data_IF_281016158800
#
_entry.id   IF_281016158800
#
_cell.length_a   1.000
_cell.length_b   1.000
_cell.length_c   1.000
_cell.angle_alpha   90.00
_cell.angle_beta   90.00
_cell.angle_gamma   90.00
#
_symmetry.space_group_name_H-M   'P 1'
#
loop_
_entity.id
_entity.type
_entity.pdbx_description
1 polymer ?
#
# COMPACT_ATOMS: atom_id res chain seq x y z
N UNK A 1 -2.17 9.01 -18.49
CA UNK A 1 -1.74 9.74 -17.04
C UNK A 1 -0.11 10.43 -17.02
N UNK A 2 -0.07 11.65 -16.35
CA UNK A 2 1.14 12.20 -16.52
C UNK A 2 2.10 11.66 -14.72
N UNK A 3 3.45 11.24 -15.34
CA UNK A 3 4.05 10.81 -13.65
C UNK A 3 5.18 11.94 -13.71
N UNK A 4 5.56 11.96 -12.31
CA UNK A 4 6.53 13.06 -11.62
C UNK A 4 7.55 12.31 -10.46
N UNK A 5 8.74 12.49 -10.96
CA UNK A 5 9.65 11.96 -9.57
C UNK A 5 10.03 13.20 -8.76
N UNK A 6 9.34 13.05 -7.69
CA UNK A 6 9.66 14.11 -6.35
C UNK A 6 10.51 13.12 -5.16
N UNK A 7 11.52 14.39 -4.78
CA UNK A 7 12.16 13.70 -3.96
C UNK A 7 11.50 14.31 -2.42
N UNK A 8 10.85 13.60 -1.47
CA UNK A 8 9.98 14.40 -0.51
C UNK A 8 9.47 13.19 0.96
N UNK A 9 9.26 13.30 1.94
CA UNK A 9 8.32 12.54 2.81
C UNK A 9 7.47 11.82 2.45
N UNK A 10 7.04 10.87 2.52
CA UNK A 10 5.71 10.60 1.77
C UNK A 10 4.72 10.53 2.83
N UNK A 11 5.45 10.75 4.60
CA UNK A 11 4.17 10.64 5.47
C UNK A 11 3.41 12.02 5.57
N UNK A 12 3.91 13.10 4.40
CA UNK A 12 3.87 14.63 4.38
C UNK A 12 2.82 15.03 3.04
N UNK A 13 2.87 14.24 2.24
CA UNK A 13 2.98 14.21 0.79
C UNK A 13 1.00 14.14 0.75
N UNK A 14 0.63 15.44 0.18
CA UNK A 14 -0.63 15.63 -0.17
C UNK A 14 -1.10 14.63 -1.28
N UNK A 15 -1.79 14.05 -1.36
CA UNK A 15 -2.82 12.64 -1.97
C UNK A 15 -3.92 12.54 -2.30
N UNK A 16 -4.69 12.04 -2.97
CA UNK A 16 -5.86 11.37 -3.29
C UNK A 16 -5.44 9.75 -2.56
N UNK A 17 -4.31 9.43 -2.91
CA UNK A 17 -3.67 7.79 -2.13
C UNK A 17 -2.66 7.72 -2.13
N UNK A 18 -2.21 7.31 -1.65
CA UNK A 18 -0.44 6.68 -1.08
C UNK A 18 -0.58 5.35 -1.04
N UNK A 19 0.52 4.83 -2.20
CA UNK A 19 0.89 3.70 -2.22
C UNK A 19 1.88 2.90 -1.59
N UNK A 20 1.42 1.93 -0.42
CA UNK A 20 2.77 1.26 0.27
C UNK A 20 3.02 -0.01 0.08
N UNK A 21 3.85 -0.22 -0.07
CA UNK A 21 4.67 -1.86 0.06
C UNK A 21 4.22 -2.21 0.99
N UNK A 22 3.57 -3.84 1.13
CA UNK A 22 2.45 -4.11 1.70
C UNK A 22 3.18 -5.45 2.15
N UNK A 23 3.26 -6.58 3.05
CA UNK A 23 3.47 -7.91 3.13
C UNK A 23 2.04 -8.47 3.24
N UNK A 24 1.66 -10.38 2.89
CA UNK A 24 1.07 -11.34 3.06
C UNK A 24 0.07 -10.80 4.19
N UNK A 25 0.78 -10.14 5.26
CA UNK A 25 -0.14 -10.22 6.82
C UNK A 25 -1.14 -8.83 7.11
N UNK A 26 -0.63 -8.23 6.22
CA UNK A 26 -1.00 -6.60 6.24
C UNK A 26 -0.48 -5.96 7.37
N UNK A 27 0.98 -6.35 8.14
CA UNK A 27 1.66 -6.26 9.23
C UNK A 27 2.59 -4.61 8.98
N UNK A 28 2.45 -3.99 9.88
CA UNK A 28 3.34 -2.70 9.63
C UNK A 28 4.86 -3.35 9.71
N UNK A 29 5.47 -2.97 8.50
CA UNK A 29 7.06 -2.90 8.47
C UNK A 29 7.86 -2.34 8.89
N UNK A 30 9.11 -1.85 8.18
CA UNK A 30 9.82 -0.83 8.73
C UNK A 30 10.08 -0.22 7.81
N UNK A 31 11.15 0.70 7.94
CA UNK A 31 11.46 2.39 6.82
C UNK A 31 10.55 3.05 6.93
N UNK A 32 9.63 3.26 5.32
CA UNK A 32 8.70 4.36 5.18
C UNK A 32 7.01 3.71 5.76
N UNK A 33 6.98 2.36 5.99
CA UNK A 33 5.82 2.00 6.73
C UNK A 33 5.85 2.32 7.58
N UNK A 34 6.86 2.64 8.75
CA UNK A 34 6.71 3.00 10.01
C UNK A 34 6.40 4.52 10.32
N UNK A 35 6.61 5.20 9.21
CA UNK A 35 7.04 6.32 9.13
C UNK A 35 4.87 6.81 9.14
N UNK A 36 4.61 6.03 7.75
CA UNK A 36 3.03 6.17 7.10
C UNK A 36 2.47 5.51 8.53
N UNK A 37 2.63 4.50 9.51
CA UNK A 37 1.76 4.46 10.47
C UNK A 37 1.62 4.98 11.62
N UNK A 38 2.75 5.70 11.78
CA UNK A 38 3.24 6.49 12.77
C UNK A 38 2.16 7.91 12.78
N UNK A 39 2.35 8.55 11.42
CA UNK A 39 1.62 9.43 10.97
C UNK A 39 0.15 9.11 11.04
N UNK A 40 -0.42 8.60 10.29
CA UNK A 40 -1.26 8.26 10.08
C UNK A 40 -2.28 7.78 10.99
N UNK A 41 -1.63 7.27 12.37
CA UNK A 41 -2.40 6.62 13.67
C UNK A 41 -2.63 5.29 13.65
N UNK A 42 -1.06 4.98 14.28
CA UNK A 42 -0.84 3.27 14.28
C UNK A 42 -2.18 2.17 14.98
N UNK A 43 -2.90 2.79 15.81
CA UNK A 43 -3.89 1.97 16.35
C UNK A 43 -4.85 1.86 15.46
N UNK A 44 -5.43 2.72 14.81
CA UNK A 44 -6.33 2.91 13.74
C UNK A 44 -6.16 2.11 12.37
N UNK A 45 -5.35 2.55 11.67
CA UNK A 45 -4.11 1.36 11.13
C UNK A 45 -3.90 0.44 11.04
N UNK A 46 -3.52 -0.59 11.99
CA UNK A 46 -3.48 -1.45 12.55
C UNK A 46 -5.07 -2.28 12.70
N UNK A 47 -6.22 -1.62 13.32
CA UNK A 47 -7.20 -2.20 13.32
C UNK A 47 -8.18 -2.05 11.83
N UNK A 48 -7.60 -1.00 11.09
CA UNK A 48 -8.10 -1.16 9.63
C UNK A 48 -7.88 -2.05 8.85
N UNK A 49 -6.30 -2.32 9.13
CA UNK A 49 -5.86 -3.55 8.22
C UNK A 49 -6.24 -4.70 8.82
N UNK A 50 -6.85 -4.97 10.19
CA UNK A 50 -6.90 -6.56 10.47
C UNK A 50 -8.69 -6.34 9.78
N UNK A 51 -9.60 -5.32 9.68
CA UNK A 51 -10.98 -5.50 9.41
C UNK A 51 -10.87 -5.90 7.84
N UNK A 52 -9.48 -4.78 7.16
CA UNK A 52 -9.74 -5.26 5.84
C UNK A 52 -9.35 -6.71 5.65
N UNK A 53 -8.26 -7.40 6.00
CA UNK A 53 -8.26 -9.05 6.19
C UNK A 53 -9.17 -10.17 6.14
N UNK A 54 -9.92 -9.62 7.61
CA UNK A 54 -11.04 -9.93 7.76
C UNK A 54 -12.53 -9.85 6.58
N UNK A 55 -12.40 -8.99 5.90
CA UNK A 55 -13.27 -8.43 4.89
C UNK A 55 -13.29 -9.38 4.11
N UNK A 56 -12.15 -9.46 2.98
CA UNK A 56 -11.61 -10.94 1.67
C UNK A 56 -11.87 -11.91 2.31
N UNK A 57 -11.91 -12.35 3.74
CA UNK A 57 -12.72 -13.77 3.91
C UNK A 57 -11.59 -14.67 3.46
N UNK A 58 -10.24 -14.01 2.93
CA UNK A 58 -9.42 -15.08 1.97
C UNK A 58 -7.56 -15.12 2.67
N UNK A 59 -6.72 -15.29 1.73
CA UNK A 59 -4.98 -15.42 1.98
C UNK A 59 -5.19 -14.70 1.24
N UNK A 60 -4.29 -13.28 1.81
CA UNK A 60 -3.62 -12.75 0.49
C UNK A 60 -2.47 -12.96 -0.37
N UNK A 61 -2.55 -12.23 -1.57
CA UNK A 61 -1.31 -13.20 -2.32
C UNK A 61 -0.68 -11.89 -2.90
N UNK A 62 0.59 -12.11 -3.20
CA UNK A 62 1.97 -11.41 -3.16
C UNK A 62 1.17 -11.17 -5.12
N UNK A 63 1.28 -9.58 -5.00
CA UNK A 63 0.82 -9.14 -6.63
C UNK A 63 -0.70 -8.32 -6.12
N UNK A 64 -0.86 -8.39 -5.34
CA UNK A 64 -2.52 -7.92 -5.26
C UNK A 64 -2.46 -6.45 -4.35
N UNK A 65 -3.51 -5.74 -4.20
CA UNK A 65 -3.68 -4.56 -3.80
C UNK A 65 -4.56 -4.19 -2.78
N UNK A 66 -4.90 -3.54 -1.94
CA UNK A 66 -5.75 -4.03 -0.88
C UNK A 66 -6.23 -2.04 -0.41
N UNK A 67 -7.04 -1.62 -0.31
CA UNK A 67 -7.09 -0.15 0.42
C UNK A 67 -7.81 -0.66 1.92
N UNK A 68 -7.20 1.01 2.61
CA UNK A 68 -7.66 1.25 3.71
C UNK A 68 -7.70 2.75 3.34
N UNK A 69 -8.71 3.41 4.83
CA UNK A 69 -8.11 4.63 4.82
C UNK A 69 -7.13 5.42 5.36
N UNK A 70 -6.79 6.58 5.46
CA UNK A 70 -5.14 6.98 5.24
C UNK A 70 -5.25 7.71 6.85
N UNK A 71 -6.90 7.89 7.76
CA UNK A 71 -6.68 8.83 8.60
C UNK A 71 -5.82 9.70 8.72
N UNK A 72 -5.23 10.02 10.21
CA UNK A 72 -4.11 11.11 9.46
C UNK A 72 -3.40 11.95 8.55
N UNK A 73 -3.20 10.74 7.73
CA UNK A 73 -2.36 11.42 6.40
C UNK A 73 -3.49 12.69 5.74
N UNK A 74 -1.98 13.05 4.89
CA UNK A 74 -3.04 14.56 4.06
C UNK A 74 -3.41 13.61 2.62
N UNK A 75 -4.13 12.68 2.67
CA UNK A 75 -4.86 11.98 2.00
C UNK A 75 -5.93 11.12 2.36
N UNK A 76 -6.53 10.45 1.05
CA UNK A 76 -8.17 9.72 1.56
C UNK A 76 -7.67 8.26 1.52
N UNK A 77 -6.79 8.02 0.88
CA UNK A 77 -6.54 5.98 0.98
C UNK A 77 -5.34 5.62 1.15
N UNK A 78 -5.14 4.81 1.63
CA UNK A 78 -3.60 3.98 1.67
C UNK A 78 -4.03 2.44 0.93
N UNK A 79 -3.28 2.47 -0.42
CA UNK A 79 -3.23 1.56 -0.97
C UNK A 79 -2.07 0.39 -0.81
N UNK A 80 -2.43 -0.42 -0.08
CA UNK A 80 -1.42 -1.46 0.14
C UNK A 80 -0.85 -2.61 -0.94
N UNK A 81 0.39 -2.38 -1.32
CA UNK A 81 0.43 -3.31 -2.70
C UNK A 81 0.88 -4.14 -2.04
N UNK A 82 0.68 -5.60 -2.34
CA UNK A 82 1.30 -6.75 -1.53
C UNK A 82 2.63 -7.28 -2.70
N UNK A 83 3.38 -6.51 -2.36
CA UNK A 83 5.18 -6.97 -2.88
C UNK A 83 5.87 -8.45 -2.61
N UNK A 84 6.39 -8.70 -3.19
CA UNK A 84 7.33 -9.90 -3.04
C UNK A 84 9.00 -9.40 -2.34
N UNK A 85 9.34 -10.38 -1.63
CA UNK A 85 10.83 -9.86 -1.07
C UNK A 85 11.83 -10.00 -1.80
N UNK A 86 12.64 -9.57 -2.24
CA UNK A 86 13.95 -9.46 -2.83
C UNK A 86 14.85 -10.93 -2.82
N UNK A 87 14.57 -12.10 -3.64
CA UNK A 87 15.45 -13.44 -3.57
C UNK A 87 16.21 -13.58 -4.73
N UNK A 88 17.25 -12.56 -5.46
CA UNK A 88 17.83 -12.61 -6.12
C UNK A 88 17.42 -12.80 -7.65
N UNK A 89 16.16 -12.24 -8.14
CA UNK A 89 15.59 -12.00 -9.05
C UNK A 89 14.95 -13.58 -9.70
N UNK A 90 15.08 -14.16 -9.11
CA UNK A 90 14.66 -16.11 -9.61
C UNK A 90 13.22 -16.13 -9.38
N UNK A 91 12.44 -15.79 -8.49
CA UNK A 91 11.25 -16.20 -8.17
C UNK A 91 9.87 -15.46 -8.33
N UNK A 92 10.14 -14.95 -9.96
CA UNK A 92 9.49 -14.25 -10.47
C UNK A 92 8.56 -12.94 -9.33
N UNK A 93 10.21 -12.25 -8.61
CA UNK A 93 10.04 -11.05 -8.24
C UNK A 93 10.07 -9.98 -8.98
N UNK A 94 10.19 -9.60 -10.17
CA UNK A 94 10.05 -8.52 -11.71
C UNK A 94 8.68 -8.70 -12.01
N UNK A 95 7.54 -10.17 -12.22
CA UNK A 95 6.71 -10.03 -12.43
C UNK A 95 5.54 -9.70 -11.22
N UNK A 96 5.20 -10.16 -10.27
CA UNK A 96 4.69 -9.98 -9.08
C UNK A 96 4.94 -9.02 -8.42
N UNK A 97 6.56 -8.07 -8.37
CA UNK A 97 6.26 -6.75 -8.50
C UNK A 97 5.39 -5.88 -9.26
N UNK A 98 5.89 -6.10 -10.59
CA UNK A 98 4.76 -5.55 -11.60
C UNK A 98 3.16 -5.68 -11.59
N UNK A 99 3.10 -6.77 -10.88
CA UNK A 99 1.12 -7.26 -10.30
C UNK A 99 1.23 -6.24 -9.14
N UNK A 100 1.55 -6.06 -8.60
CA UNK A 100 1.02 -5.31 -7.41
C UNK A 100 1.14 -3.78 -7.63
N UNK A 101 1.76 -3.11 -8.53
CA UNK A 101 1.89 -2.04 -9.15
C UNK A 101 0.48 -1.67 -9.81
N UNK A 102 0.25 -2.58 -11.01
CA UNK A 102 -1.26 -2.67 -11.60
C UNK A 102 -1.96 -2.72 -11.21
N UNK A 103 -2.07 -3.66 -9.76
CA UNK A 103 -3.47 -3.74 -9.14
C UNK A 103 -3.49 -2.42 -8.51
N UNK A 104 -2.35 -1.85 -7.67
CA UNK A 104 -2.46 -0.47 -7.26
C UNK A 104 -3.27 0.72 -8.03
N UNK A 105 -2.72 0.62 -9.29
CA UNK A 105 -3.16 1.60 -10.14
C UNK A 105 -4.38 1.34 -10.82
N UNK A 106 -4.62 0.54 -10.88
CA UNK A 106 -6.29 -0.03 -11.22
C UNK A 106 -7.51 0.02 -10.21
N UNK A 107 -7.03 -0.42 -8.91
CA UNK A 107 -7.36 0.48 -7.47
C UNK A 107 -8.07 1.41 -7.46
N UNK A 108 -6.61 2.59 -7.75
CA UNK A 108 -6.63 3.95 -7.85
C UNK A 108 -7.83 4.42 -8.72
N UNK A 109 -7.63 3.93 -9.67
CA UNK A 109 -8.39 4.36 -11.37
C UNK A 109 -9.89 4.18 -10.70
N UNK A 110 -10.81 3.44 -10.30
CA UNK A 110 -11.67 2.27 -9.45
C UNK A 110 -12.63 3.01 -8.80
N UNK A 111 -11.07 3.97 -7.74
CA UNK A 111 -11.85 4.84 -6.89
C UNK A 111 -11.73 5.99 -7.15
N UNK A 112 -11.50 6.53 -8.05
CA UNK A 112 -11.30 8.00 -8.75
C UNK A 112 -10.35 8.28 -8.32
N UNK A 113 -9.19 8.22 -7.96
CA UNK A 113 -8.52 8.81 -7.75
C UNK A 113 -7.38 9.81 -8.44
N UNK A 114 -6.34 10.64 -8.45
CA UNK A 114 -6.34 11.55 -9.70
C UNK A 114 -5.03 11.86 -9.14
#
# INVERSE_FOLDING_TARGET
MQYKIVRNDISIVKADAIVLPANTMLREGSGTSTALYEKAGRAELEKACKEAKKRYKKQLYIGEAIPTLAFNLDADYIIHAIVPKWKGGHNHEYELLSSAYYSSLKLADMMSCK
#
